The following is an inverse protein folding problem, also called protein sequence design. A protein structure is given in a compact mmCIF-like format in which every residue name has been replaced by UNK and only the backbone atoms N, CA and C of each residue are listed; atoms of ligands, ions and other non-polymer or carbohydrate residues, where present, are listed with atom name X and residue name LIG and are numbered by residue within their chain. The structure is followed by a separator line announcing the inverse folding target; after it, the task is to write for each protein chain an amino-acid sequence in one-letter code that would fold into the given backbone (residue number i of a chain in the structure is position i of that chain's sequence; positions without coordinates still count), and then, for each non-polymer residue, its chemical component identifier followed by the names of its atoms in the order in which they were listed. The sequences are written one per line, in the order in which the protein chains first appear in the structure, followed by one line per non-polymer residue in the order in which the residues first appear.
data_IF_995686193298
#
_entry.id   IF_995686193298
#
_cell.length_a   1.000
_cell.length_b   1.000
_cell.length_c   1.000
_cell.angle_alpha   90.00
_cell.angle_beta   90.00
_cell.angle_gamma   90.00
#
_symmetry.space_group_name_H-M   'P 1'
#
loop_
_entity.id
_entity.type
_entity.pdbx_description
1 polymer ?
#
# COMPACT_ATOMS: atom_id res chain seq x y z
N UNK A 1 11.35 -9.51 -5.07
CA UNK A 1 10.08 -8.88 -5.45
C UNK A 1 10.47 -7.61 -6.10
N UNK A 2 9.80 -7.81 -7.31
CA UNK A 2 10.21 -6.17 -8.12
C UNK A 2 9.90 -4.86 -7.92
N UNK A 3 10.64 -4.45 -6.96
CA UNK A 3 10.39 -3.01 -6.86
C UNK A 3 9.96 -2.23 -7.51
N UNK A 4 9.01 -2.10 -8.31
CA UNK A 4 8.30 -0.63 -8.93
C UNK A 4 8.60 0.62 -8.64
N UNK A 5 7.96 0.96 -7.60
CA UNK A 5 8.45 2.45 -6.95
C UNK A 5 9.92 2.93 -7.16
N UNK A 6 11.26 2.76 -7.26
CA UNK A 6 12.27 3.19 -7.18
C UNK A 6 12.67 2.84 -9.07
N UNK A 7 11.70 2.24 -10.01
CA UNK A 7 11.94 2.23 -11.15
C UNK A 7 11.62 3.49 -11.96
N UNK A 8 10.45 4.03 -11.35
CA UNK A 8 10.01 5.23 -11.87
C UNK A 8 10.77 6.25 -11.48
N UNK A 9 11.20 6.27 -10.88
CA UNK A 9 12.12 7.47 -10.07
C UNK A 9 13.27 7.70 -10.85
N UNK A 10 14.01 6.22 -11.10
CA UNK A 10 14.95 6.10 -12.24
C UNK A 10 14.89 6.57 -13.25
N UNK A 11 13.45 5.85 -14.17
CA UNK A 11 13.05 6.50 -15.70
C UNK A 11 13.15 7.56 -15.89
N UNK A 12 12.36 8.65 -14.57
CA UNK A 12 12.40 9.74 -14.72
C UNK A 12 13.84 10.79 -14.44
N UNK A 13 14.73 10.32 -14.15
CA UNK A 13 16.17 11.05 -13.89
C UNK A 13 16.58 10.78 -15.39
N UNK A 14 16.13 10.09 -16.29
CA UNK A 14 16.71 9.74 -17.87
C UNK A 14 16.19 11.07 -18.73
N UNK A 15 17.03 11.80 -19.55
CA UNK A 15 17.26 12.77 -20.02
C UNK A 15 16.27 12.08 -21.77
N UNK A 16 15.26 13.36 -21.91
CA UNK A 16 14.24 12.84 -23.13
C UNK A 16 15.28 12.20 -24.32
N UNK A 17 16.08 12.48 -25.03
CA UNK A 17 16.76 11.91 -25.59
C UNK A 17 17.64 10.98 -25.66
N UNK A 18 17.63 10.36 -24.33
CA UNK A 18 17.42 8.43 -23.98
C UNK A 18 16.87 7.90 -23.83
N UNK A 19 15.37 8.31 -24.05
CA UNK A 19 14.12 7.74 -23.91
C UNK A 19 13.86 6.22 -24.95
N UNK A 20 14.96 5.64 -24.88
CA UNK A 20 14.74 4.90 -26.19
C UNK A 20 13.01 3.85 -25.63
N UNK A 21 13.04 3.27 -26.76
CA UNK A 21 11.90 2.09 -26.82
C UNK A 21 12.19 1.13 -25.91
N UNK A 22 13.27 0.89 -24.93
CA UNK A 22 13.31 -0.04 -23.86
C UNK A 22 12.70 1.02 -22.50
N UNK A 23 12.64 2.36 -22.56
CA UNK A 23 12.09 2.63 -21.75
C UNK A 23 10.89 2.94 -21.96
N UNK A 24 10.65 3.20 -23.11
CA UNK A 24 8.79 3.27 -23.59
C UNK A 24 8.10 1.39 -23.25
N UNK A 25 9.00 0.60 -23.56
CA UNK A 25 8.32 -1.06 -23.04
C UNK A 25 8.07 -1.18 -21.46
N UNK A 26 9.29 -0.19 -20.48
CA UNK A 26 9.30 -0.18 -19.12
C UNK A 26 8.08 0.64 -18.85
N UNK A 27 7.93 1.79 -18.98
CA UNK A 27 6.85 2.03 -18.63
C UNK A 27 5.56 2.03 -18.95
N UNK A 28 5.54 1.26 -19.96
CA UNK A 28 3.99 1.04 -20.47
C UNK A 28 4.15 -0.39 -19.53
N UNK A 29 5.05 -1.04 -19.05
CA UNK A 29 4.81 -2.11 -18.10
C UNK A 29 4.97 -1.77 -16.62
N UNK A 30 5.16 -0.79 -16.51
CA UNK A 30 4.64 -0.12 -15.55
C UNK A 30 3.42 0.44 -15.19
N UNK A 31 3.24 1.30 -16.19
CA UNK A 31 1.40 1.73 -16.12
C UNK A 31 0.68 0.42 -16.43
N UNK A 32 0.94 -0.74 -17.13
CA UNK A 32 -0.13 -2.33 -16.57
C UNK A 32 0.02 -2.76 -15.59
N UNK A 33 0.95 -2.71 -14.69
CA UNK A 33 1.01 -2.92 -13.54
C UNK A 33 0.51 -2.08 -12.43
N UNK A 34 0.35 -0.71 -12.68
CA UNK A 34 -0.49 0.46 -12.02
C UNK A 34 -1.82 -0.01 -12.12
N UNK A 35 -2.07 0.18 -13.47
CA UNK A 35 -3.99 -0.26 -14.29
C UNK A 35 -4.48 -1.35 -13.93
N UNK A 36 -3.55 -2.34 -13.51
CA UNK A 36 -4.01 -3.99 -13.01
C UNK A 36 -4.68 -3.78 -11.74
N UNK A 37 -3.82 -2.66 -11.00
CA UNK A 37 -3.62 -2.28 -9.45
C UNK A 37 -4.80 -1.31 -9.04
N UNK A 38 -5.50 -0.77 -10.10
CA UNK A 38 -6.80 0.24 -9.89
C UNK A 38 -7.66 -0.42 -10.05
N UNK A 39 -8.51 -1.16 -9.28
CA UNK A 39 -9.28 -1.71 -9.11
C UNK A 39 -10.86 -0.29 -8.94
N UNK A 40 -11.73 -0.72 -9.66
CA UNK A 40 -13.42 0.22 -9.07
C UNK A 40 -13.50 -0.02 -7.78
N UNK A 41 -13.32 -1.55 -6.95
CA UNK A 41 -13.82 -1.78 -5.91
C UNK A 41 -13.06 -0.78 -4.62
N UNK A 42 -11.61 -0.58 -5.02
CA UNK A 42 -11.02 0.42 -4.39
C UNK A 42 -11.38 1.34 -4.44
N UNK A 43 -11.62 2.51 -5.18
CA UNK A 43 -12.18 3.34 -5.41
C UNK A 43 -13.86 3.90 -4.79
N UNK A 44 -14.59 3.11 -4.85
CA UNK A 44 -15.35 2.95 -4.28
C UNK A 44 -15.69 3.09 -2.86
N UNK A 45 -14.58 2.20 -2.12
CA UNK A 45 -14.38 2.00 -0.69
C UNK A 45 -13.55 2.85 0.01
N UNK A 46 -12.85 3.64 -1.40
CA UNK A 46 -11.95 5.27 0.00
C UNK A 46 -13.03 5.94 -0.31
N UNK A 47 -13.82 6.16 -1.91
CA UNK A 47 -15.13 7.08 -1.55
C UNK A 47 -16.21 7.13 -0.17
N UNK A 48 -16.27 5.67 -0.27
CA UNK A 48 -17.25 5.31 1.37
C UNK A 48 -16.94 5.93 2.71
N UNK A 49 -15.46 5.44 3.13
CA UNK A 49 -14.74 5.48 3.39
C UNK A 49 -13.99 7.47 3.95
N UNK A 50 -14.54 8.08 2.72
CA UNK A 50 -14.40 9.19 2.95
C UNK A 50 -15.79 9.66 3.46
N UNK A 51 -16.65 9.68 3.22
CA UNK A 51 -17.77 9.97 3.64
C UNK A 51 -18.49 9.37 4.81
N UNK A 52 -17.51 8.41 5.31
CA UNK A 52 -18.27 7.72 6.50
C UNK A 52 -17.00 6.94 7.09
N UNK A 53 -15.95 7.67 7.70
CA UNK A 53 -15.05 6.85 8.09
C UNK A 53 -15.71 5.81 9.44
N UNK A 54 -14.95 4.38 9.00
CA UNK A 54 -15.43 3.47 10.06
C UNK A 54 -14.55 2.57 9.69
N UNK A 55 -13.90 1.81 11.07
CA UNK A 55 -13.21 0.47 11.32
C UNK A 55 -13.32 -0.64 10.03
N UNK A 56 -14.87 -0.82 9.92
CA UNK A 56 -15.24 -2.14 8.93
C UNK A 56 -14.49 -1.66 7.70
N UNK A 57 -15.11 -0.47 7.17
CA UNK A 57 -14.42 0.19 5.75
C UNK A 57 -12.94 -0.05 5.47
N UNK A 58 -12.38 0.63 6.87
CA UNK A 58 -11.11 0.38 6.62
C UNK A 58 -10.56 -0.51 6.46
N UNK A 59 -10.93 -1.69 7.25
CA UNK A 59 -10.48 -3.24 6.79
C UNK A 59 -10.78 -3.61 5.59
N UNK A 60 -12.03 -3.53 5.09
CA UNK A 60 -12.50 -3.59 3.42
C UNK A 60 -11.24 -3.09 2.78
N UNK A 61 -11.26 -1.69 3.12
CA UNK A 61 -10.61 -1.22 1.39
C UNK A 61 -8.75 -1.48 1.89
N UNK A 62 -8.35 -1.83 3.29
CA UNK A 62 -6.69 -2.32 3.67
C UNK A 62 -6.78 -3.68 2.55
N UNK A 63 -7.95 -4.10 3.02
CA UNK A 63 -7.52 -5.83 2.34
C UNK A 63 -8.04 -5.95 0.61
N UNK A 64 -8.55 -4.97 -0.38
CA UNK A 64 -8.63 -4.68 -1.14
C UNK A 64 -7.20 -3.88 -2.08
N UNK A 65 -6.83 -2.94 -1.40
CA UNK A 65 -5.37 -2.62 -1.16
C UNK A 65 -4.25 -3.17 -1.32
N UNK A 66 -4.99 -4.75 -0.80
CA UNK A 66 -3.54 -5.77 -0.54
C UNK A 66 -4.03 -6.46 -1.81
N UNK A 67 -5.10 -6.70 -2.41
CA UNK A 67 -4.83 -7.48 -3.08
C UNK A 67 -4.88 -7.29 -4.69
N UNK A 68 -5.00 -5.41 -4.56
CA UNK A 68 -4.21 -4.83 -5.89
C UNK A 68 -2.96 -4.39 -5.77
N UNK A 69 -2.32 -5.07 -4.79
CA UNK A 69 -1.00 -5.26 -4.36
C UNK A 69 -0.60 -3.71 -4.18
N UNK A 70 -1.34 -2.55 -3.75
CA UNK A 70 -1.27 -1.48 -3.12
C UNK A 70 -0.78 -1.58 -1.47
N UNK A 71 -0.09 -2.35 -1.28
CA UNK A 71 -0.01 -2.74 0.02
C UNK A 71 0.68 -2.16 1.02
N UNK A 72 1.69 -0.60 0.72
CA UNK A 72 2.03 0.56 1.39
C UNK A 72 0.73 1.47 1.85
N UNK A 73 0.04 1.88 0.96
CA UNK A 73 -1.25 2.25 1.43
C UNK A 73 -2.75 1.69 2.57
N UNK A 74 -2.33 0.27 2.08
CA UNK A 74 -3.50 -0.46 3.00
C UNK A 74 -2.55 -0.18 4.55
N UNK A 75 -1.95 -0.57 4.57
CA UNK A 75 -0.87 -0.31 5.92
C UNK A 75 -0.98 0.73 6.21
N UNK A 76 -0.51 2.16 5.56
CA UNK A 76 -1.16 3.58 5.97
C UNK A 76 -2.54 3.65 6.77
N UNK A 77 -3.17 2.96 5.62
CA UNK A 77 -4.30 3.54 6.42
C UNK A 77 -4.74 3.04 7.86
N UNK A 78 -4.66 1.45 7.98
CA UNK A 78 -4.65 0.73 9.55
C UNK A 78 -3.58 1.32 10.29
N UNK A 79 -2.18 1.57 9.57
CA UNK A 79 -1.21 2.54 11.11
C UNK A 79 -1.75 3.69 11.60
N UNK A 80 -2.61 4.09 10.50
CA UNK A 80 -3.55 6.05 10.98
C UNK A 80 -4.24 5.63 11.98
N UNK A 81 -5.28 4.35 11.78
CA UNK A 81 -6.21 4.48 12.84
C UNK A 81 -5.61 3.97 13.76
N UNK A 82 -4.32 2.60 14.00
CA UNK A 82 -3.60 2.19 15.17
C UNK A 82 -3.08 3.60 15.87
N UNK A 83 -2.75 4.66 15.53
CA UNK A 83 -2.03 5.53 15.58
C UNK A 83 -2.77 6.39 16.98
N UNK A 84 -4.40 6.35 16.13
CA UNK A 84 -5.40 7.07 17.07
C UNK A 84 -5.82 5.78 18.41
N UNK A 85 -6.16 5.19 18.05
CA UNK A 85 -6.67 3.80 18.90
C UNK A 85 -5.99 2.44 18.49
N UNK A 86 -5.16 2.32 19.76
CA UNK A 86 -4.44 1.03 19.70
C UNK A 86 -5.13 -0.16 19.98
N UNK A 87 -6.58 0.36 20.40
CA UNK A 87 -7.60 -0.93 20.64
C UNK A 87 -8.78 -0.95 19.58
N UNK A 88 -8.42 -0.14 18.26
CA UNK A 88 -9.58 0.17 17.77
C UNK A 88 -9.91 -1.29 17.41
N UNK A 89 -11.28 -1.29 16.99
CA UNK A 89 -12.32 -3.17 17.26
C UNK A 89 -11.63 -4.01 18.10
N UNK A 90 -11.11 -3.60 19.27
CA UNK A 90 -10.91 -5.23 20.17
C UNK A 90 -9.54 -5.73 19.58
N UNK A 91 -8.53 -4.50 18.94
CA UNK A 91 -7.54 -5.18 18.38
C UNK A 91 -7.68 -5.87 17.18
N UNK A 92 -8.87 -5.99 16.13
CA UNK A 92 -8.91 -6.31 15.49
C UNK A 92 -8.25 -5.83 13.81
N UNK A 93 -8.01 -4.38 14.20
CA UNK A 93 -7.33 -3.73 12.84
C UNK A 93 -5.76 -3.91 13.41
N UNK A 94 -5.45 -4.13 14.27
CA UNK A 94 -3.66 -4.55 14.86
C UNK A 94 -3.34 -6.49 14.18
N UNK A 95 -4.64 -6.98 14.17
CA UNK A 95 -4.52 -8.08 13.75
C UNK A 95 -4.07 -8.16 12.02
N UNK A 96 -5.22 -7.48 12.22
CA UNK A 96 -5.26 -7.44 10.27
C UNK A 96 -4.33 -6.78 9.74
N UNK A 97 -3.35 -5.57 10.17
CA UNK A 97 -1.99 -5.21 9.76
C UNK A 97 -1.01 -6.06 10.09
N UNK A 98 -1.13 -7.01 11.11
CA UNK A 98 0.13 -7.68 10.98
C UNK A 98 0.06 -8.69 10.50
N UNK A 99 -1.42 -9.39 9.80
CA UNK A 99 -1.28 -10.67 9.27
C UNK A 99 -0.93 -9.79 7.50
N UNK A 100 -1.66 -8.58 7.20
CA UNK A 100 -0.53 -8.34 5.93
C UNK A 100 0.50 -7.93 5.77
N UNK A 101 1.15 -7.65 6.71
CA UNK A 101 2.47 -7.55 6.87
C UNK A 101 3.26 -8.98 6.71
N UNK A 102 2.25 -10.11 7.63
CA UNK A 102 2.82 -11.56 7.46
C UNK A 102 2.89 -11.88 5.92
N UNK A 103 1.72 -11.57 5.08
CA UNK A 103 1.49 -12.07 3.89
C UNK A 103 2.48 -11.57 2.41
N UNK A 104 2.89 -9.76 2.85
CA UNK A 104 3.85 -9.16 2.17
C UNK A 104 5.07 -9.95 2.36
N UNK A 105 5.49 -10.40 3.58
CA UNK A 105 6.76 -11.21 4.18
C UNK A 105 7.92 -10.34 4.64
N UNK A 106 8.80 -11.15 5.11
CA UNK A 106 9.41 -10.56 6.56
C UNK A 106 10.49 -10.15 5.61
N UNK A 107 10.83 -10.34 4.30
CA UNK A 107 11.94 -9.77 3.29
C UNK A 107 11.79 -8.14 2.49
N UNK A 108 10.44 -7.91 2.38
CA UNK A 108 10.25 -6.57 2.10
C UNK A 108 10.33 -5.33 2.87
N UNK A 109 10.72 -4.50 2.48
CA UNK A 109 11.42 -3.38 2.98
C UNK A 109 9.78 -2.26 3.94
N UNK A 110 9.19 -2.71 3.19
CA UNK A 110 7.53 -1.96 3.74
C UNK A 110 7.06 -2.36 5.39
N UNK A 111 7.50 -3.89 5.07
CA UNK A 111 7.31 -4.81 6.46
C UNK A 111 8.26 -4.32 7.80
N UNK A 112 9.73 -3.86 6.76
CA UNK A 112 10.55 -3.91 8.63
C UNK A 112 10.11 -2.40 8.23
N UNK A 113 10.02 -1.12 7.78
CA UNK A 113 9.35 0.52 7.96
C UNK A 113 8.37 0.04 8.80
N UNK A 114 7.09 -0.58 8.71
CA UNK A 114 5.85 -0.65 9.34
C UNK A 114 5.92 -1.20 10.64
N UNK A 115 6.91 -2.29 10.70
CA UNK A 115 7.35 -2.81 12.16
C UNK A 115 7.92 -2.18 13.10
N UNK A 116 8.55 -1.50 12.74
CA UNK A 116 9.56 0.06 13.72
C UNK A 116 8.59 0.53 13.96
N UNK A 117 7.60 1.44 13.09
CA UNK A 117 6.47 2.29 13.32
C UNK A 117 5.35 1.97 14.12
N UNK A 118 4.96 0.29 14.24
CA UNK A 118 4.40 -0.17 15.14
C UNK A 118 4.90 -0.39 16.57
N UNK A 119 6.24 -0.68 17.06
CA UNK A 119 7.25 -1.12 18.08
C UNK A 119 7.26 0.38 18.92
N UNK A 120 7.32 1.27 17.77
CA UNK A 120 7.50 2.90 18.67
C UNK A 120 6.49 3.59 19.12
N UNK A 121 5.37 2.60 18.50
CA UNK A 121 3.91 3.24 19.18
C UNK A 121 3.47 2.20 20.65
N UNK A 122 3.93 1.40 21.02
CA UNK A 122 4.31 0.35 21.97
C UNK A 122 4.74 0.49 23.27
N UNK A 123 5.99 1.85 22.99
CA UNK A 123 7.02 2.15 23.92
C UNK A 123 6.53 3.51 23.88
#
# INVERSE_FOLDING_TARGET
MKKTEPAQQILNKIPLQDRDSRWQGLQAQIELLIKAADTPEVQQLQEEFAKQPSHDLALKLALQLHQANRNEEALELLFNILRQDLGAEDGKIKQEFLSILAAIGTNDPLTNKFRRLLYSLLY
#
